data_IF_680014442766
#
_entry.id   IF_680014442766
#
_cell.length_a   1.000
_cell.length_b   1.000
_cell.length_c   1.000
_cell.angle_alpha   90.00
_cell.angle_beta   90.00
_cell.angle_gamma   90.00
#
_symmetry.space_group_name_H-M   'P 1'
#
loop_
_entity.id
_entity.type
_entity.pdbx_description
1 polymer ?
#
# COMPACT_ATOMS: atom_id res chain seq x y z
N UNK A 1 -60.41 59.85 31.96
CA UNK A 1 -60.52 58.96 31.10
C UNK A 1 -59.02 58.99 30.48
N UNK A 2 -57.89 58.34 30.84
CA UNK A 2 -57.62 56.66 30.19
C UNK A 2 -56.94 56.90 28.96
N UNK A 3 -55.87 56.63 28.47
CA UNK A 3 -55.31 55.20 29.14
C UNK A 3 -53.90 55.12 28.74
N UNK A 4 -53.59 53.83 30.23
CA UNK A 4 -51.85 53.40 29.95
C UNK A 4 -51.74 52.96 29.10
N UNK A 5 -50.59 53.15 28.20
CA UNK A 5 -49.92 51.99 27.39
C UNK A 5 -49.30 51.07 27.92
N UNK A 6 -50.03 50.03 28.54
CA UNK A 6 -48.62 48.91 29.28
C UNK A 6 -48.24 48.27 27.50
N UNK A 7 -46.48 48.57 27.66
CA UNK A 7 -45.77 47.74 26.79
C UNK A 7 -45.57 45.74 27.39
N UNK A 8 -46.57 45.50 26.87
CA UNK A 8 -46.46 44.19 26.84
C UNK A 8 -44.94 43.39 26.54
N UNK A 9 -44.40 43.34 26.97
CA UNK A 9 -42.96 42.42 26.49
C UNK A 9 -43.77 40.93 26.49
N UNK A 10 -43.91 40.91 24.48
CA UNK A 10 -43.67 39.36 24.24
C UNK A 10 -43.21 38.29 24.98
N UNK A 11 -43.52 37.78 25.79
CA UNK A 11 -42.96 36.50 26.39
C UNK A 11 -42.49 35.80 25.44
N UNK A 12 -41.92 35.78 24.47
CA UNK A 12 -41.22 34.32 23.71
C UNK A 12 -40.86 33.07 24.46
N UNK A 13 -41.16 32.27 23.95
CA UNK A 13 -41.55 30.93 24.19
C UNK A 13 -39.86 30.42 24.31
N UNK A 14 -39.42 30.09 25.53
CA UNK A 14 -38.12 29.73 25.06
C UNK A 14 -37.89 28.68 24.28
N UNK A 15 -37.33 28.94 23.02
CA UNK A 15 -36.51 28.22 22.03
C UNK A 15 -37.66 28.48 20.67
N UNK A 16 -38.36 29.15 20.93
CA UNK A 16 -39.44 28.70 19.54
C UNK A 16 -39.12 29.89 18.55
N UNK A 17 -37.49 30.50 18.61
CA UNK A 17 -37.47 31.80 17.79
C UNK A 17 -35.70 31.50 17.70
N UNK A 18 -35.60 30.59 16.57
CA UNK A 18 -34.73 29.58 15.48
C UNK A 18 -34.87 29.76 14.24
N UNK A 19 -33.93 29.31 13.17
CA UNK A 19 -34.30 29.11 11.85
C UNK A 19 -34.48 27.14 11.84
N UNK A 20 -35.31 26.83 11.22
CA UNK A 20 -35.33 25.53 11.03
C UNK A 20 -34.98 24.91 10.22
N UNK A 21 -33.73 23.90 10.89
CA UNK A 21 -32.78 23.38 9.80
C UNK A 21 -32.97 21.50 9.55
N UNK A 22 -34.04 21.34 9.87
CA UNK A 22 -34.94 20.08 9.60
C UNK A 22 -35.06 20.21 8.28
N UNK A 23 -34.40 18.66 7.42
CA UNK A 23 -34.64 18.43 5.73
C UNK A 23 -35.93 18.86 5.55
N UNK A 24 -37.71 17.98 6.63
CA UNK A 24 -38.41 18.54 5.97
C UNK A 24 -39.39 19.68 6.32
N UNK A 25 -38.47 20.88 6.77
CA UNK A 25 -39.11 22.00 7.14
C UNK A 25 -40.18 21.29 8.94
N UNK A 26 -40.28 20.54 9.44
CA UNK A 26 -41.10 19.79 10.62
C UNK A 26 -40.59 20.87 11.80
N UNK A 27 -39.89 21.57 11.43
CA UNK A 27 -40.03 22.54 13.36
C UNK A 27 -39.18 21.58 14.25
N UNK A 28 -39.04 20.38 13.94
CA UNK A 28 -37.97 19.76 14.68
C UNK A 28 -37.23 19.80 15.38
N UNK A 29 -36.04 20.91 15.07
CA UNK A 29 -34.90 21.47 15.31
C UNK A 29 -35.01 22.61 14.88
N UNK A 30 -34.59 23.47 15.78
CA UNK A 30 -34.90 24.64 15.34
C UNK A 30 -32.89 25.26 15.64
N UNK A 31 -32.33 26.39 15.11
CA UNK A 31 -31.05 26.83 15.45
C UNK A 31 -30.96 28.58 15.50
N UNK A 32 -30.17 29.07 16.66
CA UNK A 32 -30.34 30.39 16.50
C UNK A 32 -28.64 30.91 16.86
N UNK A 33 -28.09 31.93 15.74
CA UNK A 33 -26.78 31.76 16.16
C UNK A 33 -26.63 33.06 17.35
N UNK A 34 -26.14 32.74 18.32
CA UNK A 34 -25.87 33.64 19.51
C UNK A 34 -24.64 34.13 19.54
N UNK A 35 -23.41 33.76 18.70
CA UNK A 35 -22.28 34.25 18.33
C UNK A 35 -21.73 34.11 16.87
N UNK A 36 -21.36 34.36 15.75
CA UNK A 36 -20.72 33.84 14.35
C UNK A 36 -19.25 33.23 14.72
N UNK A 37 -19.37 32.46 14.13
CA UNK A 37 -18.00 31.39 13.82
C UNK A 37 -17.29 32.36 13.03
N UNK A 38 -16.03 31.54 12.69
CA UNK A 38 -14.84 31.97 11.64
C UNK A 38 -14.78 30.94 10.15
N UNK A 39 -14.25 31.68 9.24
CA UNK A 39 -14.12 30.44 8.26
C UNK A 39 -15.57 30.68 7.67
N UNK A 40 -15.23 29.89 6.35
CA UNK A 40 -16.66 29.35 5.76
C UNK A 40 -16.57 27.75 5.30
N UNK A 41 -15.83 27.16 6.23
CA UNK A 41 -16.07 25.34 6.19
C UNK A 41 -16.35 25.01 7.70
N UNK A 42 -17.65 23.96 6.82
CA UNK A 42 -18.27 22.87 8.01
C UNK A 42 -17.81 22.19 8.17
N UNK A 43 -18.16 21.57 9.73
CA UNK A 43 -17.80 19.73 9.46
C UNK A 43 -18.59 19.26 8.73
N UNK A 44 -18.04 18.25 7.97
CA UNK A 44 -18.65 17.39 7.04
C UNK A 44 -18.99 15.62 8.03
N UNK A 45 -19.96 15.08 7.14
CA UNK A 45 -20.33 13.73 7.79
C UNK A 45 -18.95 13.14 8.04
N UNK A 46 -19.11 12.40 9.42
CA UNK A 46 -17.76 11.87 9.97
C UNK A 46 -16.71 12.34 10.48
N UNK A 47 -16.56 13.64 10.38
CA UNK A 47 -15.51 14.23 11.01
C UNK A 47 -15.59 14.32 12.66
N UNK A 48 -14.11 14.34 13.03
CA UNK A 48 -14.64 14.38 14.36
C UNK A 48 -14.25 15.79 14.94
N UNK A 49 -15.89 15.68 15.79
CA UNK A 49 -16.16 17.45 16.09
C UNK A 49 -15.87 17.47 17.99
N UNK A 50 -15.36 18.34 18.09
CA UNK A 50 -15.08 18.76 19.61
C UNK A 50 -16.14 20.71 19.77
N UNK A 51 -16.66 20.62 21.07
CA UNK A 51 -17.82 21.02 21.13
C UNK A 51 -17.39 21.44 22.79
N UNK A 52 -17.92 22.65 23.58
CA UNK A 52 -18.32 22.95 24.83
C UNK A 52 -20.24 23.13 24.74
N UNK A 53 -20.83 22.59 25.61
CA UNK A 53 -22.30 22.90 25.51
C UNK A 53 -22.99 22.87 26.84
N UNK A 54 -24.46 23.35 26.76
CA UNK A 54 -24.87 23.66 27.96
C UNK A 54 -26.48 22.99 27.77
N UNK A 55 -27.32 22.33 28.05
CA UNK A 55 -28.73 21.24 28.37
C UNK A 55 -29.22 21.67 29.35
N UNK A 56 -30.49 22.26 28.82
CA UNK A 56 -31.68 22.79 29.35
C UNK A 56 -32.82 22.29 29.12
N UNK A 57 -33.54 21.92 30.17
CA UNK A 57 -35.23 21.82 29.69
C UNK A 57 -35.60 23.24 29.37
N UNK A 58 -36.91 22.62 28.89
CA UNK A 58 -37.84 24.47 28.69
C UNK A 58 -38.35 25.43 29.94
N UNK A 59 -38.26 24.96 30.95
CA UNK A 59 -38.16 25.40 32.09
C UNK A 59 -37.20 26.22 32.45
N UNK A 60 -36.06 26.04 31.88
CA UNK A 60 -34.73 26.37 32.19
C UNK A 60 -34.30 25.63 33.35
N UNK A 61 -34.38 24.18 33.65
CA UNK A 61 -33.69 23.71 34.31
C UNK A 61 -32.57 22.75 33.64
N UNK A 62 -31.65 22.80 34.21
CA UNK A 62 -30.31 22.31 33.88
C UNK A 62 -29.80 21.37 33.86
N UNK A 63 -29.82 19.82 32.95
CA UNK A 63 -29.37 18.18 33.37
C UNK A 63 -28.25 18.30 32.88
N UNK A 64 -27.69 18.81 31.93
CA UNK A 64 -26.21 18.60 31.86
C UNK A 64 -25.38 19.64 31.46
N UNK A 65 -24.01 20.09 31.63
CA UNK A 65 -22.74 20.50 31.05
C UNK A 65 -21.52 20.27 30.75
N UNK A 66 -21.00 20.50 29.25
CA UNK A 66 -19.49 19.87 29.61
C UNK A 66 -18.34 21.24 30.06
N UNK A 67 -18.82 22.46 30.20
CA UNK A 67 -18.57 23.61 30.94
C UNK A 67 -18.63 23.71 32.51
N UNK A 68 -19.70 22.83 33.03
CA UNK A 68 -19.40 22.24 34.56
C UNK A 68 -18.12 21.71 34.85
N UNK A 69 -17.51 20.71 34.17
CA UNK A 69 -17.12 19.71 33.99
C UNK A 69 -15.38 20.31 34.05
N UNK A 70 -15.21 21.40 32.69
CA UNK A 70 -14.00 22.46 32.20
C UNK A 70 -13.54 21.05 31.86
N UNK A 71 -14.45 20.63 30.43
CA UNK A 71 -14.35 19.19 29.88
C UNK A 71 -14.84 19.18 28.62
N UNK A 72 -13.99 19.25 27.62
CA UNK A 72 -14.43 19.15 25.95
C UNK A 72 -15.22 18.24 25.56
N UNK A 73 -16.72 18.22 24.92
CA UNK A 73 -16.92 16.90 24.24
C UNK A 73 -16.70 16.46 23.12
N UNK A 74 -16.11 15.34 22.64
CA UNK A 74 -15.72 15.01 21.00
C UNK A 74 -16.76 13.73 20.74
N UNK A 75 -17.38 14.04 19.74
CA UNK A 75 -18.04 12.78 18.71
C UNK A 75 -17.56 12.89 17.22
N UNK A 76 -17.97 11.97 16.82
CA UNK A 76 -17.79 11.74 15.00
C UNK A 76 -19.72 12.13 14.69
N UNK A 77 -19.25 13.16 14.33
CA UNK A 77 -20.67 13.62 13.05
C UNK A 77 -21.01 12.64 12.28
N UNK A 78 -22.81 12.65 12.49
CA UNK A 78 -23.50 11.67 11.28
C UNK A 78 -23.41 10.34 11.42
N UNK A 79 -22.98 9.89 12.64
CA UNK A 79 -22.90 8.30 12.81
C UNK A 79 -23.95 7.85 13.90
N UNK A 80 -24.63 8.75 15.01
CA UNK A 80 -25.45 8.61 16.00
C UNK A 80 -24.56 8.14 17.15
N UNK A 81 -24.06 9.03 17.67
CA UNK A 81 -23.02 8.76 19.01
C UNK A 81 -24.06 10.19 19.39
N UNK A 82 -24.86 10.89 18.92
CA UNK A 82 -25.37 11.85 19.68
C UNK A 82 -26.99 11.85 19.36
N UNK A 83 -27.88 12.84 19.75
CA UNK A 83 -29.25 12.64 19.49
C UNK A 83 -29.39 13.44 18.13
N UNK A 84 -30.17 12.89 17.41
CA UNK A 84 -30.28 13.12 15.68
C UNK A 84 -30.26 14.70 16.04
N UNK A 85 -30.52 15.54 16.53
CA UNK A 85 -30.89 17.32 16.55
C UNK A 85 -29.45 17.71 16.65
N UNK A 86 -28.53 17.19 17.39
CA UNK A 86 -26.98 17.56 17.04
C UNK A 86 -26.44 17.20 16.41
N UNK A 87 -26.74 16.11 15.37
CA UNK A 87 -25.93 15.64 13.99
C UNK A 87 -26.46 16.47 13.27
N UNK A 88 -27.86 16.93 12.77
CA UNK A 88 -28.28 17.66 12.22
C UNK A 88 -27.76 19.30 12.75
N UNK A 89 -27.63 19.85 13.95
CA UNK A 89 -27.52 21.41 14.30
C UNK A 89 -25.41 21.36 14.03
N UNK A 90 -25.42 20.94 14.34
CA UNK A 90 -23.43 20.57 14.73
C UNK A 90 -23.22 20.79 12.80
N UNK A 91 -22.90 19.96 12.00
CA UNK A 91 -23.17 19.96 11.07
C UNK A 91 -23.24 21.33 10.13
N UNK A 92 -24.19 22.44 10.56
CA UNK A 92 -24.33 23.76 10.40
C UNK A 92 -23.58 24.83 10.95
N UNK A 93 -22.73 24.46 11.65
CA UNK A 93 -21.93 25.17 12.62
C UNK A 93 -20.60 26.10 11.69
N UNK A 94 -20.27 26.93 11.96
CA UNK A 94 -18.88 27.38 11.98
C UNK A 94 -17.67 27.14 12.93
N UNK A 95 -16.58 27.16 12.68
CA UNK A 95 -15.66 27.26 13.92
C UNK A 95 -15.99 28.16 14.91
N UNK A 96 -15.86 28.27 15.99
CA UNK A 96 -15.63 29.02 16.80
C UNK A 96 -17.94 29.52 17.33
N UNK A 97 -18.61 29.21 16.40
CA UNK A 97 -19.64 29.39 16.33
C UNK A 97 -20.50 28.98 17.64
N UNK A 98 -21.20 30.03 18.54
CA UNK A 98 -21.89 29.66 19.41
C UNK A 98 -23.50 29.58 18.92
N UNK A 99 -24.24 28.50 18.94
CA UNK A 99 -25.58 28.65 18.60
C UNK A 99 -26.52 27.96 19.85
N UNK A 100 -27.58 28.41 19.98
CA UNK A 100 -29.03 27.35 20.49
C UNK A 100 -29.37 26.49 19.51
N UNK A 101 -29.48 25.65 19.85
CA UNK A 101 -30.59 24.13 19.35
C UNK A 101 -31.83 23.69 20.14
N UNK A 102 -32.76 24.23 19.80
CA UNK A 102 -33.69 23.83 19.97
C UNK A 102 -34.30 21.98 19.58
N UNK A 103 -34.56 21.22 20.24
CA UNK A 103 -34.50 19.74 19.61
C UNK A 103 -36.24 19.56 20.16
N UNK A 104 -37.12 19.09 19.43
CA UNK A 104 -38.14 18.34 20.07
C UNK A 104 -38.10 17.17 19.99
N UNK A 105 -38.58 16.55 20.58
CA UNK A 105 -38.09 14.96 21.57
C UNK A 105 -38.06 13.61 20.29
N UNK A 106 -38.96 13.48 19.04
CA UNK A 106 -38.61 13.11 17.98
C UNK A 106 -37.20 13.03 17.66
N UNK A 107 -36.20 14.30 17.74
CA UNK A 107 -35.09 14.73 17.62
C UNK A 107 -34.10 15.08 18.85
N UNK A 108 -34.80 14.13 19.95
CA UNK A 108 -33.79 14.00 20.60
C UNK A 108 -34.20 12.42 21.70
N UNK A 109 -34.67 12.89 22.56
CA UNK A 109 -34.96 11.15 23.42
C UNK A 109 -36.04 10.60 23.15
N UNK A 110 -37.26 11.36 22.45
CA UNK A 110 -38.49 10.78 22.30
C UNK A 110 -39.68 10.41 23.44
N UNK A 111 -40.40 9.65 23.15
CA UNK A 111 -41.57 9.13 24.11
C UNK A 111 -41.03 8.15 25.71
N UNK A 112 -39.86 7.94 25.11
CA UNK A 112 -38.92 7.02 26.24
C UNK A 112 -38.18 8.20 27.53
N UNK A 113 -38.18 9.39 26.90
CA UNK A 113 -37.15 10.12 27.32
C UNK A 113 -35.73 9.55 27.93
N UNK A 114 -35.06 10.21 28.68
CA UNK A 114 -33.64 9.84 29.36
C UNK A 114 -33.62 9.89 31.09
N UNK A 115 -34.83 9.22 32.14
CA UNK A 115 -34.78 9.15 33.12
C UNK A 115 -33.38 8.87 34.31
N UNK A 116 -33.38 9.67 35.17
CA UNK A 116 -34.09 10.79 35.91
C UNK A 116 -34.23 11.73 34.91
N UNK A 117 -33.35 12.21 34.43
CA UNK A 117 -32.77 13.45 33.91
C UNK A 117 -34.15 14.31 33.17
N UNK A 118 -34.29 13.05 31.87
CA UNK A 118 -35.13 13.87 30.78
C UNK A 118 -36.35 13.30 30.81
N UNK A 119 -37.34 14.27 31.12
CA UNK A 119 -38.69 13.48 31.11
C UNK A 119 -38.83 12.55 29.35
N UNK A 120 -40.43 11.69 29.74
CA UNK A 120 -40.67 11.74 28.23
C UNK A 120 -41.74 12.68 27.97
N UNK A 121 -41.46 12.67 25.93
CA UNK A 121 -41.52 13.41 24.95
C UNK A 121 -41.03 15.05 25.56
N UNK A 122 -39.71 15.11 26.07
CA UNK A 122 -39.10 16.64 26.68
C UNK A 122 -38.35 17.23 24.67
N UNK A 123 -38.71 18.74 25.43
CA UNK A 123 -38.39 19.11 24.13
C UNK A 123 -36.79 19.65 24.53
N UNK A 124 -35.75 19.52 24.39
CA UNK A 124 -34.46 20.06 24.92
C UNK A 124 -34.05 21.53 24.04
N UNK A 125 -33.34 22.41 25.12
CA UNK A 125 -32.43 23.56 24.41
C UNK A 125 -30.85 23.51 24.58
N UNK A 126 -30.14 23.38 23.81
CA UNK A 126 -28.90 23.21 24.31
C UNK A 126 -28.41 24.87 23.38
N UNK A 127 -27.52 25.41 24.59
CA UNK A 127 -26.13 25.75 23.96
C UNK A 127 -25.25 25.27 23.21
N UNK A 128 -24.86 25.02 21.98
CA UNK A 128 -23.30 24.79 22.12
C UNK A 128 -22.65 25.74 21.04
N UNK A 129 -21.05 25.01 21.61
CA UNK A 129 -20.07 25.98 20.97
C UNK A 129 -19.23 25.24 20.34
N UNK A 130 -19.30 25.68 19.05
CA UNK A 130 -17.97 24.39 17.85
C UNK A 130 -16.59 24.75 18.26
N UNK A 131 -15.98 24.44 18.91
CA UNK A 131 -14.94 24.45 19.29
C UNK A 131 -13.77 24.71 17.85
N UNK A 132 -13.70 22.91 17.29
CA UNK A 132 -12.63 23.24 16.09
C UNK A 132 -13.61 21.32 15.40
N UNK A 133 -13.01 21.04 14.93
CA UNK A 133 -13.30 19.92 13.33
C UNK A 133 -12.27 19.04 12.95
N UNK A 134 -12.30 17.53 12.76
CA UNK A 134 -10.70 17.22 12.22
C UNK A 134 -11.59 16.21 11.17
N UNK A 135 -11.03 16.07 9.84
CA UNK A 135 -10.95 14.98 9.26
C UNK A 135 -10.48 14.08 10.28
N UNK A 136 -10.30 12.46 9.64
CA UNK A 136 -10.01 11.00 10.02
C UNK A 136 -8.73 10.99 9.14
N UNK A 137 -7.62 10.75 10.77
CA UNK A 137 -6.34 10.51 9.53
C UNK A 137 -6.88 8.87 9.47
N UNK A 138 -6.43 8.47 7.76
CA UNK A 138 -6.57 6.90 8.01
C UNK A 138 -4.94 6.58 7.69
N UNK A 139 -4.15 7.21 7.64
CA UNK A 139 -2.62 6.55 7.78
C UNK A 139 -2.52 5.87 8.46
N UNK A 140 -1.70 4.70 8.27
CA UNK A 140 -1.12 3.91 9.43
C UNK A 140 -0.77 4.24 10.56
N UNK A 141 0.62 5.44 10.43
CA UNK A 141 1.05 6.02 11.68
C UNK A 141 0.59 6.73 12.70
N UNK A 142 -0.74 7.14 12.14
CA UNK A 142 -1.29 8.27 12.97
C UNK A 142 -1.38 9.34 13.71
N UNK A 143 0.02 10.05 12.34
CA UNK A 143 0.23 11.16 12.32
C UNK A 143 0.00 12.37 11.50
N UNK A 144 -1.19 12.37 11.26
CA UNK A 144 -1.77 13.14 9.96
C UNK A 144 -1.38 13.21 8.84
N UNK A 145 -1.07 11.82 8.21
CA UNK A 145 -0.31 12.33 7.06
C UNK A 145 -1.46 11.83 5.69
N UNK A 146 -2.33 10.88 5.96
CA UNK A 146 -3.68 10.75 4.92
C UNK A 146 -4.90 11.36 5.55
N UNK A 147 -5.54 12.40 5.68
CA UNK A 147 -6.73 12.65 6.28
C UNK A 147 -7.75 13.09 5.58
N UNK A 148 -8.93 12.37 5.74
CA UNK A 148 -10.19 12.08 4.47
C UNK A 148 -11.02 12.40 5.19
N UNK A 149 -12.02 13.87 4.50
CA UNK A 149 -13.54 13.98 5.24
C UNK A 149 -14.26 13.61 4.25
N UNK A 150 -15.45 13.31 4.54
CA UNK A 150 -16.69 12.83 3.65
C UNK A 150 -17.19 13.87 3.09
N UNK A 151 -17.61 13.86 1.82
CA UNK A 151 -18.21 14.81 1.05
C UNK A 151 -19.44 13.92 0.65
N UNK A 152 -19.39 13.16 -0.41
CA UNK A 152 -20.28 11.76 -0.48
C UNK A 152 -20.38 10.41 -0.31
N UNK A 153 -20.97 10.04 0.86
CA UNK A 153 -21.36 8.69 1.06
C UNK A 153 -21.30 7.82 -0.02
N UNK A 154 -20.44 6.47 0.46
CA UNK A 154 -20.60 5.55 -0.74
C UNK A 154 -21.81 4.09 -0.73
N UNK A 155 -22.30 3.66 -1.63
CA UNK A 155 -23.07 2.45 -1.53
C UNK A 155 -22.24 0.94 -1.41
N UNK A 156 -22.93 0.14 -0.89
CA UNK A 156 -22.47 -1.10 -0.23
C UNK A 156 -21.20 -0.94 0.41
N UNK A 157 -20.47 -2.42 0.90
CA UNK A 157 -20.01 -2.46 1.93
C UNK A 157 -18.09 -2.84 1.19
N UNK A 158 -18.05 -3.30 -0.04
CA UNK A 158 -16.92 -3.50 -0.52
C UNK A 158 -15.84 -2.73 -0.70
N UNK A 159 -14.85 -2.78 -0.46
CA UNK A 159 -13.55 -1.53 -1.14
C UNK A 159 -12.52 -2.47 -1.81
N UNK A 160 -11.90 -1.87 -3.04
CA UNK A 160 -11.03 -2.14 -4.39
C UNK A 160 -9.64 -2.58 -2.88
N UNK A 161 -9.35 -3.28 -3.40
CA UNK A 161 -7.95 -4.46 -2.79
C UNK A 161 -6.84 -4.09 -4.05
N UNK A 162 -5.60 -4.55 -3.50
CA UNK A 162 -4.65 -4.15 -3.81
C UNK A 162 -4.35 -5.35 -5.93
N UNK A 163 -4.21 -5.15 -6.61
CA UNK A 163 -4.63 -5.47 -7.78
C UNK A 163 -6.02 -5.29 -8.67
N UNK A 164 -6.65 -4.48 -8.13
CA UNK A 164 -8.54 -3.97 -8.82
C UNK A 164 -8.09 -2.88 -9.36
N UNK A 165 -9.36 -3.10 -10.56
CA UNK A 165 -9.44 -1.83 -11.77
C UNK A 165 -10.30 -0.59 -10.54
N UNK A 166 -10.08 0.17 -10.51
CA UNK A 166 -11.00 1.59 -9.88
C UNK A 166 -10.95 2.56 -11.17
N UNK A 167 -12.14 3.16 -11.15
CA UNK A 167 -12.48 4.19 -11.68
C UNK A 167 -12.90 5.45 -11.22
N UNK A 168 -12.14 6.56 -11.05
CA UNK A 168 -11.67 7.66 -10.10
C UNK A 168 -12.03 8.87 -10.76
N UNK A 169 -12.70 9.76 -10.36
CA UNK A 169 -12.41 11.34 -10.97
C UNK A 169 -11.51 11.35 -9.58
N UNK A 170 -10.51 12.40 -10.38
CA UNK A 170 -9.66 13.32 -9.58
C UNK A 170 -9.48 14.70 -9.46
N UNK A 171 -9.57 15.31 -8.63
CA UNK A 171 -9.40 16.47 -8.44
C UNK A 171 -8.39 17.22 -7.35
N UNK A 172 -6.88 17.74 -8.31
CA UNK A 172 -5.83 18.14 -7.17
C UNK A 172 -5.96 19.65 -7.03
N UNK A 173 -6.13 19.76 -5.62
CA UNK A 173 -5.94 21.13 -5.47
C UNK A 173 -4.27 21.67 -4.79
N UNK A 174 -3.42 22.52 -4.81
CA UNK A 174 -2.65 23.26 -4.16
C UNK A 174 -2.34 24.83 -4.17
N UNK A 175 -3.10 25.22 -2.65
CA UNK A 175 -3.12 26.55 -2.41
C UNK A 175 -4.52 27.28 -3.18
N UNK A 176 -5.54 26.14 -3.23
CA UNK A 176 -6.58 26.84 -3.87
C UNK A 176 -6.40 27.06 -5.34
N UNK A 177 -4.97 26.48 -5.81
CA UNK A 177 -5.21 26.65 -7.10
C UNK A 177 -5.40 25.08 -7.92
N UNK A 178 -6.27 24.55 -8.40
CA UNK A 178 -6.39 23.15 -9.09
C UNK A 178 -5.31 22.93 -9.68
N UNK A 179 -4.49 21.59 -9.98
CA UNK A 179 -3.36 21.82 -10.81
C UNK A 179 -3.34 20.05 -11.54
N UNK A 180 -4.72 19.60 -11.24
CA UNK A 180 -5.36 18.36 -12.10
C UNK A 180 -6.79 18.19 -12.13
N UNK A 181 -7.17 17.65 -12.61
CA UNK A 181 -8.63 17.38 -12.48
C UNK A 181 -9.38 16.30 -13.68
N UNK A 182 -9.18 15.60 -13.70
CA UNK A 182 -9.36 14.31 -14.66
C UNK A 182 -9.93 12.70 -14.15
N UNK A 183 -10.58 12.14 -15.00
CA UNK A 183 -11.07 10.45 -14.81
C UNK A 183 -10.07 10.16 -15.25
N UNK A 184 -9.80 8.81 -14.01
CA UNK A 184 -8.51 7.69 -14.36
C UNK A 184 -9.26 6.58 -14.07
N UNK A 185 -9.00 5.96 -15.25
CA UNK A 185 -8.71 4.37 -14.65
C UNK A 185 -7.33 3.58 -14.51
N UNK A 186 -7.21 3.14 -13.47
CA UNK A 186 -6.05 2.22 -12.96
C UNK A 186 -5.96 1.05 -11.97
N UNK A 187 -4.90 0.58 -12.17
CA UNK A 187 -5.03 -0.78 -11.22
C UNK A 187 -4.12 -0.19 -9.63
N UNK A 188 -5.09 -0.57 -8.42
CA UNK A 188 -4.86 -0.12 -7.45
C UNK A 188 -3.66 -1.24 -7.08
N UNK A 189 -2.68 -0.36 -6.23
CA UNK A 189 -1.33 -0.20 -5.70
C UNK A 189 -0.20 -0.22 -6.83
N UNK A 190 -0.40 0.01 -8.27
CA UNK A 190 0.25 0.50 -9.26
C UNK A 190 -0.12 2.24 -9.29
N UNK A 191 0.97 2.84 -8.19
CA UNK A 191 1.31 4.02 -8.28
C UNK A 191 2.28 4.34 -9.03
N UNK A 192 2.29 3.70 -9.89
CA UNK A 192 3.79 4.67 -11.00
C UNK A 192 3.26 5.75 -11.59
N UNK A 193 4.67 5.79 -12.13
CA UNK A 193 4.64 7.69 -13.09
C UNK A 193 3.39 7.34 -14.00
N UNK A 194 3.23 6.51 -14.82
CA UNK A 194 2.37 6.15 -16.28
C UNK A 194 1.14 6.29 -15.42
N UNK A 195 0.11 6.47 -14.53
CA UNK A 195 -1.16 6.78 -14.30
C UNK A 195 -1.37 7.80 -13.25
N UNK A 196 -0.17 8.67 -13.02
CA UNK A 196 -0.46 9.78 -12.38
C UNK A 196 -1.07 10.00 -11.02
N UNK A 197 -0.84 8.75 -10.41
CA UNK A 197 -2.10 8.55 -9.23
C UNK A 197 -0.70 8.81 -8.12
N UNK A 198 -0.88 9.70 -7.36
CA UNK A 198 -0.23 9.20 -5.88
C UNK A 198 -0.47 8.61 -4.89
N UNK A 199 0.96 7.97 -3.96
CA UNK A 199 0.32 6.96 -3.07
C UNK A 199 -0.43 7.24 -2.06
N UNK A 200 -0.72 8.46 -1.48
CA UNK A 200 -1.87 9.23 -0.50
C UNK A 200 -3.30 8.66 -1.28
N UNK A 201 -3.76 8.98 -2.60
CA UNK A 201 -4.68 8.90 -3.19
C UNK A 201 -5.02 7.10 -3.45
N UNK A 202 -3.91 6.44 -3.72
CA UNK A 202 -4.23 5.09 -4.11
C UNK A 202 -4.36 4.15 -3.01
N UNK A 203 -3.43 4.93 -1.63
CA UNK A 203 -3.99 4.43 -0.14
C UNK A 203 -6.20 4.87 0.37
N UNK A 204 -6.25 6.03 0.02
CA UNK A 204 -7.60 6.38 -0.16
C UNK A 204 -8.54 5.50 -0.47
N UNK A 205 -8.00 5.26 -1.82
CA UNK A 205 -9.08 4.84 -2.74
C UNK A 205 -9.32 3.18 -2.12
N UNK A 206 -8.17 2.50 -1.78
CA UNK A 206 -8.59 1.21 -0.53
C UNK A 206 -9.38 1.16 0.27
N UNK A 207 -9.52 2.29 1.06
CA UNK A 207 -10.28 2.64 1.58
C UNK A 207 -12.07 3.23 1.56
N UNK A 208 -12.25 3.24 0.30
CA UNK A 208 -13.81 3.70 -0.50
C UNK A 208 -14.87 3.05 -0.65
N UNK A 209 -15.66 2.98 -0.68
CA UNK A 209 -16.51 2.12 -1.21
C UNK A 209 -16.70 3.22 -2.63
N UNK A 210 -17.76 2.15 -3.59
CA UNK A 210 -18.39 2.80 -4.89
C UNK A 210 -19.48 3.99 -4.68
N UNK A 211 -19.06 5.00 -5.31
CA UNK A 211 -20.01 6.01 -5.80
C UNK A 211 -19.41 6.73 -4.00
N UNK A 212 -18.38 6.66 -3.48
CA UNK A 212 -18.61 7.70 -2.51
C UNK A 212 -16.98 8.67 -3.14
N UNK A 213 -17.73 10.18 -2.50
CA UNK A 213 -16.06 10.95 -2.54
C UNK A 213 -15.63 11.90 -1.36
N UNK A 214 -14.70 11.67 -1.23
CA UNK A 214 -13.77 12.46 -0.23
C UNK A 214 -12.63 13.51 -0.73
N UNK A 215 -12.64 14.04 0.76
CA UNK A 215 -11.83 15.12 0.28
C UNK A 215 -10.35 14.79 1.24
N UNK A 216 -9.47 14.43 0.86
CA UNK A 216 -8.29 14.02 1.10
C UNK A 216 -7.30 14.90 1.35
N UNK A 217 -6.73 14.98 2.12
CA UNK A 217 -5.66 15.99 2.34
C UNK A 217 -3.96 15.56 2.64
N UNK A 218 -2.81 15.28 1.92
CA UNK A 218 -2.10 14.64 1.90
C UNK A 218 -0.59 15.52 2.20
N UNK A 219 0.21 14.86 3.30
CA UNK A 219 1.82 15.15 3.60
C UNK A 219 2.57 15.20 2.05
N UNK A 220 3.39 15.52 2.00
CA UNK A 220 4.23 15.24 1.25
C UNK A 220 5.10 14.09 0.72
N UNK A 221 5.18 13.63 1.80
CA UNK A 221 5.54 11.89 1.64
C UNK A 221 4.88 10.83 1.23
N UNK A 222 3.11 11.19 1.60
CA UNK A 222 2.18 10.76 0.24
C UNK A 222 1.74 11.12 -0.83
N UNK A 223 2.28 12.34 -1.35
CA UNK A 223 1.85 13.03 -2.81
C UNK A 223 3.21 12.85 -3.54
N UNK A 224 3.99 14.40 -3.70
CA UNK A 224 5.07 14.45 -4.61
C UNK A 224 6.35 14.38 -3.80
N UNK A 225 6.35 14.44 -2.24
CA UNK A 225 7.76 14.06 -1.33
C UNK A 225 8.61 15.35 -1.73
N UNK A 226 10.30 14.89 -1.18
CA UNK A 226 10.35 16.19 -1.20
C UNK A 226 11.51 17.11 -2.60
N UNK A 227 10.96 16.42 -3.65
CA UNK A 227 10.82 17.21 -4.76
C UNK A 227 9.91 17.79 -5.48
N UNK A 228 9.14 17.37 -5.11
CA UNK A 228 8.33 17.89 -5.41
C UNK A 228 7.38 17.62 -6.57
N UNK A 229 6.89 18.34 -7.70
CA UNK A 229 6.48 18.42 -8.72
C UNK A 229 6.18 19.49 -9.51
N UNK A 230 7.13 19.84 -10.69
CA UNK A 230 7.11 21.19 -11.28
C UNK A 230 6.12 21.57 -11.98
N UNK A 231 5.79 20.17 -12.97
CA UNK A 231 4.58 20.40 -13.78
C UNK A 231 3.04 21.25 -13.44
N UNK A 232 3.26 20.73 -11.72
CA UNK A 232 1.77 21.23 -11.12
C UNK A 232 2.29 22.37 -10.50
N UNK A 233 3.69 23.12 -10.22
CA UNK A 233 4.07 24.02 -9.72
C UNK A 233 3.63 23.68 -8.28
N UNK A 234 4.25 22.55 -7.85
CA UNK A 234 3.70 22.17 -6.17
C UNK A 234 5.35 21.86 -6.13
N UNK A 235 5.89 22.49 -4.50
CA UNK A 235 7.52 22.64 -4.30
C UNK A 235 7.75 21.61 -3.75
N UNK A 236 8.82 20.97 -3.05
CA UNK A 236 9.55 20.13 -2.34
C UNK A 236 8.87 20.05 -1.28
N UNK A 237 8.01 19.20 -0.43
CA UNK A 237 8.14 19.30 0.85
C UNK A 237 6.19 19.64 1.27
N UNK A 238 5.27 19.95 -0.08
CA UNK A 238 4.35 20.74 -0.49
C UNK A 238 3.05 19.30 0.22
N UNK A 239 2.24 19.83 0.96
CA UNK A 239 1.17 19.36 1.64
C UNK A 239 -0.21 19.53 0.11
N UNK A 240 -0.70 18.82 -0.17
CA UNK A 240 -1.64 19.05 -1.73
C UNK A 240 -3.05 18.54 -0.82
N UNK A 241 -4.21 18.69 -1.33
CA UNK A 241 -5.44 18.07 -1.28
C UNK A 241 -6.22 17.69 -2.34
N UNK A 242 -6.77 16.43 -2.07
CA UNK A 242 -7.32 15.87 -3.27
C UNK A 242 -8.68 15.63 -2.94
N UNK A 243 -9.65 16.46 -4.17
CA UNK A 243 -11.62 15.53 -4.26
C UNK A 243 -10.97 14.18 -4.90
N UNK A 244 -11.61 13.57 -4.17
CA UNK A 244 -11.32 11.89 -5.13
C UNK A 244 -13.02 11.29 -4.90
N UNK A 245 -13.67 10.50 -6.04
CA UNK A 245 -14.41 10.26 -6.29
C UNK A 245 -14.60 8.61 -6.94
N UNK A 246 -14.29 7.81 -6.01
CA UNK A 246 -14.35 6.40 -6.35
C UNK A 246 -15.79 6.09 -7.08
N UNK A 247 -15.85 6.34 -8.47
CA UNK A 247 -17.03 5.88 -9.39
C UNK A 247 -17.69 4.08 -8.84
N UNK A 248 -16.46 3.84 -9.60
CA UNK A 248 -16.47 1.96 -9.40
C UNK A 248 -15.32 1.43 -9.09
N UNK A 249 -15.47 0.15 -9.18
CA UNK A 249 -14.55 -0.73 -9.08
C UNK A 249 -14.86 -2.25 -9.88
N UNK A 250 -13.85 -3.05 -10.15
CA UNK A 250 -14.09 -4.07 -10.25
C UNK A 250 -13.39 -5.08 -9.36
N UNK A 251 -13.81 -6.09 -8.80
CA UNK A 251 -13.77 -6.74 -7.58
C UNK A 251 -12.50 -7.57 -7.96
N UNK A 252 -10.94 -8.00 -7.59
CA UNK A 252 -9.91 -9.33 -7.64
C UNK A 252 -10.85 -10.12 -6.96
N UNK A 253 -11.91 -10.68 -8.30
CA UNK A 253 -11.89 -12.78 -7.66
C UNK A 253 -10.48 -13.37 -7.14
N UNK A 254 -10.68 -13.73 -6.25
CA UNK A 254 -9.32 -14.82 -5.58
C UNK A 254 -9.80 -15.84 -6.57
N UNK A 255 -8.18 -16.21 -6.93
CA UNK A 255 -8.09 -17.45 -7.87
C UNK A 255 -9.25 -19.18 -7.40
N UNK A 256 -9.86 -19.06 -6.54
CA UNK A 256 -10.15 -19.90 -6.19
C UNK A 256 -12.10 -19.51 -6.46
N UNK A 257 -12.49 -18.39 -6.59
CA UNK A 257 -13.31 -17.90 -7.07
C UNK A 257 -13.78 -17.96 -8.89
N UNK A 258 -12.66 -18.28 -9.22
CA UNK A 258 -12.41 -17.81 -10.49
C UNK A 258 -12.60 -19.00 -11.63
N UNK A 259 -13.34 -19.35 -12.91
CA UNK A 259 -13.31 -20.37 -13.40
C UNK A 259 -12.76 -20.18 -14.36
N UNK A 260 -11.84 -21.83 -15.23
CA UNK A 260 -10.64 -22.04 -15.84
C UNK A 260 -10.47 -20.99 -17.16
N UNK A 261 -12.03 -20.42 -17.74
CA UNK A 261 -11.66 -19.22 -18.82
C UNK A 261 -11.63 -17.94 -18.20
N UNK A 262 -11.70 -17.90 -17.10
CA UNK A 262 -11.74 -16.46 -16.18
C UNK A 262 -9.94 -16.42 -15.81
N UNK A 263 -9.38 -17.74 -15.29
CA UNK A 263 -8.07 -18.06 -15.01
C UNK A 263 -7.34 -17.60 -16.16
N UNK A 264 -7.63 -18.24 -17.09
CA UNK A 264 -6.94 -18.32 -18.58
C UNK A 264 -6.42 -16.60 -19.15
N UNK A 265 -8.04 -15.97 -19.32
CA UNK A 265 -8.00 -14.47 -19.20
C UNK A 265 -6.95 -13.50 -18.62
N UNK A 266 -7.30 -13.64 -17.06
CA UNK A 266 -6.19 -12.94 -16.01
C UNK A 266 -4.87 -13.71 -16.78
N UNK A 267 -4.77 -14.43 -16.21
CA UNK A 267 -3.37 -14.94 -16.76
C UNK A 267 -2.47 -14.11 -17.93
N UNK A 268 -3.60 -13.87 -19.06
CA UNK A 268 -2.58 -13.62 -19.62
C UNK A 268 -2.88 -11.98 -20.13
N UNK A 269 -3.50 -11.04 -19.28
CA UNK A 269 -3.58 -9.90 -18.66
C UNK A 269 -2.52 -9.76 -17.77
N UNK A 270 -1.82 -10.55 -16.94
CA UNK A 270 -0.54 -10.32 -15.76
C UNK A 270 0.09 -10.81 -16.45
N UNK A 271 0.36 -11.51 -17.72
CA UNK A 271 1.58 -12.19 -18.59
C UNK A 271 2.08 -10.89 -19.52
N UNK A 272 0.99 -10.04 -19.69
CA UNK A 272 1.26 -9.14 -20.87
C UNK A 272 2.08 -7.81 -19.95
N UNK A 273 1.47 -8.05 -18.57
CA UNK A 273 1.90 -6.79 -18.35
C UNK A 273 2.93 -6.93 -17.84
N UNK A 274 3.25 -8.26 -16.98
CA UNK A 274 4.83 -8.63 -16.67
C UNK A 274 5.46 -8.21 -17.66
N UNK A 275 5.69 -8.14 -19.07
CA UNK A 275 6.16 -8.09 -20.67
C UNK A 275 6.38 -6.39 -20.34
N UNK A 276 5.48 -5.83 -19.81
CA UNK A 276 5.41 -4.35 -20.01
C UNK A 276 6.75 -4.14 -18.81
N UNK A 277 6.85 -4.54 -17.85
CA UNK A 277 7.63 -4.17 -16.95
C UNK A 277 9.38 -4.69 -16.95
N UNK A 278 9.22 -5.86 -18.00
CA UNK A 278 10.44 -6.47 -18.26
C UNK A 278 11.29 -5.86 -18.82
N UNK A 279 9.96 -5.03 -20.37
CA UNK A 279 10.97 -3.77 -21.62
C UNK A 279 10.97 -3.00 -20.36
N UNK A 280 10.24 -2.23 -19.82
CA UNK A 280 10.83 -1.12 -18.91
C UNK A 280 11.68 -1.02 -17.77
N UNK A 281 12.28 -2.40 -17.74
CA UNK A 281 13.79 -2.85 -16.52
C UNK A 281 13.34 -3.19 -15.39
N UNK A 282 12.35 -2.88 -15.19
CA UNK A 282 11.53 -2.60 -13.78
C UNK A 282 11.28 -4.78 -13.00
N UNK A 283 12.32 -5.31 -12.86
CA UNK A 283 12.49 -7.15 -13.15
C UNK A 283 11.72 -7.36 -12.06
N UNK A 284 11.53 -7.01 -10.82
CA UNK A 284 11.03 -7.15 -9.67
C UNK A 284 9.33 -7.06 -9.89
N UNK A 285 8.80 -6.22 -10.26
CA UNK A 285 6.97 -6.38 -10.62
C UNK A 285 7.06 -7.08 -11.60
N UNK A 286 7.90 -7.08 -12.69
CA UNK A 286 7.81 -8.23 -13.75
C UNK A 286 7.64 -9.94 -13.10
N UNK A 287 8.99 -9.91 -12.60
CA UNK A 287 8.77 -11.10 -11.42
C UNK A 287 7.19 -11.49 -10.78
N UNK A 288 6.83 -10.56 -9.48
CA UNK A 288 5.33 -10.56 -9.43
C UNK A 288 4.21 -11.01 -10.13
N UNK A 289 4.20 -10.25 -11.61
CA UNK A 289 2.98 -10.74 -12.16
C UNK A 289 3.25 -12.16 -13.42
N UNK A 290 4.45 -12.38 -13.43
CA UNK A 290 4.56 -13.32 -13.79
C UNK A 290 4.27 -15.24 -12.70
N UNK A 291 4.73 -14.58 -11.41
CA UNK A 291 4.06 -15.31 -10.84
C UNK A 291 2.62 -15.66 -10.47
N UNK A 292 2.21 -14.47 -10.43
CA UNK A 292 0.50 -15.20 -10.68
C UNK A 292 -0.37 -15.73 -11.72
N UNK A 293 0.75 -15.45 -12.69
CA UNK A 293 0.61 -16.97 -13.61
C UNK A 293 0.37 -18.33 -13.31
N UNK A 294 1.29 -18.49 -12.51
CA UNK A 294 1.39 -20.18 -11.97
C UNK A 294 0.97 -19.85 -10.95
N UNK A 295 0.34 -18.98 -10.11
CA UNK A 295 -0.77 -19.00 -8.93
C UNK A 295 -2.32 -19.42 -9.12
N UNK A 296 -2.52 -18.61 -10.58
CA UNK A 296 -3.98 -19.41 -11.04
C UNK A 296 -4.02 -20.35 -11.69
N UNK A 297 -2.93 -21.23 -12.57
CA UNK A 297 -2.70 -22.02 -13.33
C UNK A 297 -2.49 -23.51 -12.91
N UNK A 298 -1.58 -23.50 -11.82
CA UNK A 298 -0.53 -24.74 -11.15
C UNK A 298 -1.56 -25.68 -10.55
N UNK A 299 -2.02 -25.06 -9.74
CA UNK A 299 -3.19 -25.69 -8.97
C UNK A 299 -4.38 -26.55 -9.49
N UNK A 300 -4.54 -26.18 -10.32
CA UNK A 300 -6.07 -26.17 -11.67
C UNK A 300 -5.45 -26.60 -12.78
N UNK A 301 -4.35 -26.92 -12.70
CA UNK A 301 -3.87 -27.68 -14.09
C UNK A 301 -4.25 -29.15 -14.30
N UNK A 302 -4.63 -29.87 -13.49
CA UNK A 302 -4.81 -31.48 -13.84
C UNK A 302 -6.31 -31.60 -13.79
N UNK A 303 -7.06 -30.38 -13.41
CA UNK A 303 -8.28 -30.45 -13.24
C UNK A 303 -9.12 -29.97 -14.40
N UNK A 304 -8.44 -29.62 -15.28
CA UNK A 304 -8.73 -29.07 -16.29
C UNK A 304 -9.50 -29.93 -17.69
N UNK A 305 -10.58 -29.70 -17.77
CA UNK A 305 -11.19 -31.43 -18.31
C UNK A 305 -11.01 -30.78 -20.18
N UNK A 306 -11.40 -29.45 -20.46
CA UNK A 306 -11.68 -29.44 -21.60
C UNK A 306 -9.58 -29.24 -22.43
N UNK A 307 -9.35 -29.70 -23.36
CA UNK A 307 -8.37 -30.38 -23.76
C UNK A 307 -7.46 -29.09 -24.24
N UNK A 308 -8.20 -28.05 -25.08
CA UNK A 308 -8.18 -26.58 -25.39
C UNK A 308 -7.79 -25.64 -24.48
N UNK A 309 -8.38 -25.82 -23.55
CA UNK A 309 -8.07 -24.67 -22.08
C UNK A 309 -6.58 -25.51 -21.29
N UNK A 310 -6.54 -26.71 -21.11
CA UNK A 310 -5.68 -27.52 -20.87
C UNK A 310 -4.34 -27.37 -21.65
N UNK A 311 -4.46 -27.22 -23.15
CA UNK A 311 -3.21 -26.86 -23.58
C UNK A 311 -2.12 -25.63 -23.47
N UNK A 312 -3.84 -24.66 -23.30
CA UNK A 312 -3.83 -23.35 -23.41
C UNK A 312 -2.79 -22.94 -21.92
N UNK A 313 -3.34 -23.39 -20.86
CA UNK A 313 -2.62 -23.72 -19.92
C UNK A 313 -1.31 -23.59 -19.56
N UNK A 314 -1.12 -25.00 -20.38
CA UNK A 314 0.12 -25.34 -20.07
C UNK A 314 1.33 -24.41 -21.06
N UNK A 315 0.88 -23.74 -22.00
CA UNK A 315 1.20 -22.83 -23.12
C UNK A 315 1.66 -21.57 -22.33
N UNK A 316 1.11 -21.03 -21.27
CA UNK A 316 0.74 -19.83 -20.84
C UNK A 316 1.91 -20.76 -19.24
N UNK A 317 1.61 -21.42 -18.87
CA UNK A 317 2.62 -22.20 -17.61
C UNK A 317 4.51 -21.79 -17.91
N UNK A 318 4.56 -22.51 -19.22
CA UNK A 318 5.50 -22.54 -19.93
C UNK A 318 6.15 -21.22 -20.24
N UNK A 319 5.12 -20.43 -21.00
CA UNK A 319 6.02 -18.83 -21.15
C UNK A 319 6.39 -18.09 -19.99
N UNK A 320 5.32 -18.24 -18.38
CA UNK A 320 5.50 -17.52 -17.67
C UNK A 320 6.87 -18.15 -17.09
N UNK A 321 7.18 -19.65 -16.86
CA UNK A 321 8.72 -20.25 -16.27
C UNK A 321 9.58 -19.54 -16.82
N UNK A 322 9.44 -19.13 -18.29
CA UNK A 322 10.77 -19.41 -19.30
C UNK A 322 10.76 -17.28 -18.95
N UNK A 323 9.92 -16.63 -18.33
CA UNK A 323 9.89 -15.08 -18.29
C UNK A 323 10.53 -15.06 -17.18
N UNK A 324 9.94 -16.10 -16.26
CA UNK A 324 10.60 -15.89 -14.32
C UNK A 324 11.90 -15.60 -14.55
N UNK A 325 12.84 -17.10 -15.62
CA UNK A 325 14.10 -17.47 -15.66
C UNK A 325 14.82 -16.29 -16.14
N UNK A 326 14.18 -15.61 -17.05
CA UNK A 326 14.52 -14.60 -17.79
C UNK A 326 14.45 -13.05 -16.74
N UNK A 327 13.59 -13.32 -15.95
CA UNK A 327 13.92 -11.86 -14.73
C UNK A 327 15.44 -12.28 -13.63
N UNK A 328 14.61 -13.15 -13.23
CA UNK A 328 16.17 -14.22 -12.32
C UNK A 328 17.12 -14.33 -13.15
N UNK A 329 17.80 -14.48 -14.49
CA UNK A 329 19.01 -14.22 -15.09
C UNK A 329 19.66 -12.47 -14.66
N UNK A 330 18.47 -11.20 -15.24
CA UNK A 330 18.92 -9.83 -14.91
C UNK A 330 18.60 -9.88 -13.53
N UNK A 331 18.25 -10.23 -12.45
CA UNK A 331 18.55 -10.30 -10.54
C UNK A 331 19.26 -10.65 -10.30
N UNK A 332 20.14 -11.49 -11.02
CA UNK A 332 21.24 -12.39 -10.36
C UNK A 332 21.01 -13.54 -9.55
N UNK A 333 19.51 -13.96 -9.61
CA UNK A 333 19.16 -15.17 -8.55
C UNK A 333 19.59 -16.29 -9.85
N UNK A 334 21.01 -17.30 -9.77
CA UNK A 334 21.05 -17.99 -10.61
C UNK A 334 19.95 -19.69 -10.47
N UNK A 335 20.11 -20.22 -8.93
CA UNK A 335 19.20 -20.92 -8.55
C UNK A 335 17.82 -20.73 -9.37
N UNK A 336 16.97 -19.97 -9.08
CA UNK A 336 15.99 -19.78 -9.89
C UNK A 336 15.27 -19.67 -10.67
N UNK A 337 16.62 -19.23 -11.86
CA UNK A 337 16.58 -19.38 -13.22
C UNK A 337 16.68 -20.89 -13.27
N UNK A 338 17.88 -22.31 -13.02
CA UNK A 338 17.62 -23.62 -13.03
C UNK A 338 16.38 -23.96 -12.52
N UNK A 339 15.79 -23.76 -11.80
CA UNK A 339 14.44 -24.03 -11.27
C UNK A 339 13.41 -23.88 -12.20
N UNK A 340 12.92 -22.57 -12.97
CA UNK A 340 11.97 -22.36 -13.69
C UNK A 340 12.31 -23.25 -14.80
N UNK A 341 13.83 -22.85 -15.29
CA UNK A 341 14.02 -24.04 -16.83
C UNK A 341 13.42 -25.39 -16.37
N UNK A 342 14.12 -25.61 -15.34
CA UNK A 342 13.59 -27.47 -15.18
C UNK A 342 12.11 -27.58 -14.95
N UNK A 343 11.43 -26.92 -14.56
CA UNK A 343 10.18 -26.93 -14.58
C UNK A 343 9.41 -26.55 -16.43
N UNK A 344 9.44 -25.63 -16.89
CA UNK A 344 9.97 -25.51 -18.15
C UNK A 344 10.03 -26.35 -19.21
N UNK A 345 11.21 -26.96 -19.04
CA UNK A 345 11.65 -28.71 -19.46
C UNK A 345 10.65 -29.69 -19.62
N UNK A 346 10.46 -29.51 -18.26
CA UNK A 346 9.16 -30.95 -17.67
C UNK A 346 7.98 -30.39 -18.58
N UNK A 347 7.83 -29.54 -19.38
CA UNK A 347 6.56 -29.63 -20.37
C UNK A 347 6.76 -29.34 -21.81
N UNK A 348 7.90 -28.59 -21.64
CA UNK A 348 8.75 -28.91 -23.24
C UNK A 348 10.19 -29.08 -23.28
N UNK A 349 10.42 -30.63 -23.39
CA UNK A 349 11.47 -30.90 -23.42
C UNK A 349 12.97 -30.51 -24.07
N UNK A 350 12.17 -30.43 -25.42
CA UNK A 350 13.18 -29.76 -26.30
C UNK A 350 13.57 -28.42 -26.65
N UNK A 351 12.97 -27.24 -25.34
CA UNK A 351 12.89 -26.02 -25.59
C UNK A 351 13.84 -25.52 -25.33
N UNK A 352 14.72 -25.21 -26.49
CA UNK A 352 16.11 -24.38 -26.69
C UNK A 352 16.66 -23.11 -25.86
N UNK A 353 15.54 -22.70 -25.50
CA UNK A 353 15.29 -21.30 -24.57
C UNK A 353 15.37 -21.57 -22.84
N UNK A 354 14.80 -22.60 -22.88
CA UNK A 354 15.19 -22.94 -21.35
C UNK A 354 16.65 -23.73 -21.12
N UNK A 355 16.91 -25.22 -22.21
CA UNK A 355 18.39 -25.15 -21.52
C UNK A 355 19.10 -24.02 -22.32
N UNK A 356 18.96 -23.11 -22.81
CA UNK A 356 20.57 -22.21 -22.69
C UNK A 356 20.55 -21.18 -21.69
N UNK A 357 19.23 -20.63 -21.33
CA UNK A 357 19.20 -19.78 -20.07
C UNK A 357 19.75 -21.08 -18.47
N UNK A 358 19.39 -22.04 -18.77
CA UNK A 358 19.74 -22.80 -17.78
C UNK A 358 21.07 -22.95 -17.79
N UNK A 359 21.79 -23.36 -18.46
CA UNK A 359 23.29 -23.48 -19.03
C UNK A 359 24.14 -22.41 -18.65
N UNK A 360 23.29 -20.77 -18.63
CA UNK A 360 23.90 -19.82 -18.07
C UNK A 360 23.93 -19.65 -16.98
N UNK A 361 23.06 -20.07 -16.03
CA UNK A 361 22.75 -19.79 -14.96
C UNK A 361 23.66 -21.04 -13.86
N UNK A 362 24.01 -22.20 -14.59
CA UNK A 362 24.69 -23.11 -14.11
C UNK A 362 26.27 -22.62 -14.20
N UNK A 363 26.43 -22.27 -15.14
CA UNK A 363 28.01 -21.81 -15.57
C UNK A 363 28.42 -20.61 -14.62
N UNK A 364 27.60 -19.69 -14.05
CA UNK A 364 27.87 -18.38 -13.14
C UNK A 364 27.80 -18.88 -11.72
N UNK A 365 27.63 -20.81 -11.17
CA UNK A 365 27.94 -21.20 -10.41
C UNK A 365 28.91 -22.06 -10.43
N UNK A 366 29.59 -22.30 -11.30
CA UNK A 366 30.84 -23.29 -11.20
C UNK A 366 30.10 -24.47 -12.60
N UNK A 367 28.94 -24.81 -12.32
CA UNK A 367 28.37 -26.40 -12.44
C UNK A 367 28.90 -26.60 -13.61
N UNK A 368 30.29 -26.80 -14.47
CA UNK A 368 30.53 -26.58 -15.62
C UNK A 368 30.39 -27.57 -16.70
N UNK A 369 30.35 -28.97 -15.99
CA UNK A 369 29.49 -30.18 -16.85
C UNK A 369 28.02 -30.37 -17.08
N UNK A 370 27.05 -29.78 -16.75
CA UNK A 370 25.50 -29.55 -16.84
C UNK A 370 25.25 -28.62 -16.83
N UNK A 371 26.53 -27.17 -17.27
CA UNK A 371 26.32 -26.15 -18.61
C UNK A 371 26.18 -26.65 -19.47
N UNK A 372 27.72 -27.64 -19.64
CA UNK A 372 28.04 -27.56 -20.81
C UNK A 372 26.89 -28.91 -21.53
N UNK A 373 26.57 -29.81 -21.04
CA UNK A 373 25.55 -30.78 -21.29
C UNK A 373 24.39 -29.60 -21.97
N UNK A 374 23.63 -28.73 -20.90
CA UNK A 374 22.39 -27.72 -21.63
C UNK A 374 23.35 -27.02 -22.76
N UNK A 375 24.39 -26.41 -23.13
CA UNK A 375 24.49 -26.17 -24.40
C UNK A 375 24.78 -27.09 -25.36
N UNK A 376 25.03 -28.06 -25.10
CA UNK A 376 24.82 -29.02 -26.00
C UNK A 376 23.65 -29.82 -26.45
N UNK A 377 22.80 -29.60 -25.45
CA UNK A 377 21.33 -29.89 -25.85
C UNK A 377 20.45 -28.72 -26.53
N UNK A 378 21.11 -26.97 -26.79
CA UNK A 378 20.67 -26.24 -27.40
C UNK A 378 21.37 -26.62 -28.73
N UNK A 379 22.26 -26.85 -28.97
CA UNK A 379 22.97 -27.39 -29.88
C UNK A 379 22.42 -29.04 -30.86
N UNK A 380 22.11 -29.43 -29.87
CA UNK A 380 20.98 -30.74 -30.59
C UNK A 380 19.93 -30.05 -31.54
N UNK A 381 19.40 -28.98 -31.02
CA UNK A 381 17.87 -28.13 -31.36
C UNK A 381 18.30 -27.25 -32.82
N UNK A 382 19.38 -26.39 -32.19
CA UNK A 382 19.99 -25.16 -33.28
C UNK A 382 21.29 -25.58 -33.17
N UNK A 383 22.03 -26.27 -34.36
CA UNK A 383 23.49 -26.42 -34.56
C UNK A 383 24.16 -25.22 -35.11
N UNK A 384 23.47 -24.32 -35.54
CA UNK A 384 23.95 -23.22 -35.80
C UNK A 384 23.74 -22.01 -35.01
N UNK A 385 23.52 -22.12 -33.38
CA UNK A 385 23.60 -21.40 -32.48
C UNK A 385 25.10 -21.08 -32.00
N UNK A 386 25.14 -19.34 -32.85
CA UNK A 386 26.53 -19.61 -32.00
C UNK A 386 26.73 -19.15 -30.63
N UNK A 387 26.09 -18.81 -29.98
CA UNK A 387 26.20 -18.08 -28.73
C UNK A 387 26.52 -19.50 -27.46
N UNK A 388 25.75 -20.76 -28.27
CA UNK A 388 25.77 -21.81 -27.20
C UNK A 388 26.90 -22.29 -28.10
N UNK A 389 27.83 -22.40 -29.32
CA UNK A 389 29.05 -22.96 -29.30
C UNK A 389 29.73 -22.05 -28.67
N UNK A 390 30.21 -20.69 -28.01
CA UNK A 390 31.01 -19.87 -27.83
C UNK A 390 30.99 -20.09 -26.06
N UNK A 391 30.02 -20.54 -25.72
CA UNK A 391 29.58 -20.84 -24.54
C UNK A 391 30.01 -22.16 -24.21
N UNK A 392 30.09 -23.76 -24.97
CA UNK A 392 30.80 -24.61 -24.74
C UNK A 392 32.71 -24.41 -24.79
N UNK A 393 32.96 -23.04 -25.59
CA UNK A 393 34.49 -22.90 -25.51
C UNK A 393 34.79 -22.19 -24.54
N UNK A 394 34.20 -21.14 -23.82
CA UNK A 394 34.52 -20.95 -23.05
C UNK A 394 34.62 -21.93 -21.65
N UNK A 395 33.63 -22.82 -21.56
CA UNK A 395 33.42 -23.87 -20.31
C UNK A 395 34.57 -24.52 -20.80
N UNK A 396 35.19 -25.27 -21.62
CA UNK A 396 36.00 -25.84 -21.79
C UNK A 396 37.48 -25.17 -21.77
N UNK A 397 38.12 -23.82 -21.95
CA UNK A 397 39.23 -23.87 -21.07
C UNK A 397 38.64 -23.27 -19.58
N UNK A 398 37.79 -22.82 -19.07
CA UNK A 398 37.66 -23.10 -17.60
C UNK A 398 38.30 -24.30 -16.98
N UNK A 399 37.64 -25.31 -17.79
CA UNK A 399 37.64 -26.51 -17.36
C UNK A 399 39.38 -27.02 -17.12
N UNK A 400 39.82 -26.77 -18.44
CA UNK A 400 41.59 -27.01 -19.05
C UNK A 400 42.24 -25.89 -17.09
N UNK A 401 41.73 -24.82 -17.33
CA UNK A 401 42.61 -24.14 -16.37
C UNK A 401 42.06 -24.56 -14.67
N UNK A 402 41.15 -24.88 -14.58
CA UNK A 402 40.98 -25.86 -13.05
C UNK A 402 41.92 -26.95 -12.91
N UNK A 403 41.40 -27.82 -13.93
CA UNK A 403 42.90 -29.04 -13.83
C UNK A 403 44.20 -28.74 -14.12
N UNK A 404 44.53 -27.64 -14.44
CA UNK A 404 45.68 -27.43 -14.56
C UNK A 404 46.49 -26.66 -13.42
N UNK A 405 45.02 -25.57 -12.68
CA UNK A 405 45.07 -25.34 -10.95
C UNK A 405 45.72 -26.59 -9.96
N UNK A 406 44.74 -27.65 -10.28
CA UNK A 406 44.25 -28.89 -9.24
C UNK A 406 45.60 -29.98 -9.49
N UNK A 407 45.99 -29.84 -10.70
CA UNK A 407 47.78 -30.45 -11.02
C UNK A 407 48.73 -29.81 -10.20
N UNK A 408 49.10 -28.26 -10.02
CA UNK A 408 49.93 -27.52 -9.79
C UNK A 408 49.58 -27.97 -8.11
N UNK A 409 48.14 -27.84 -7.39
CA UNK A 409 47.95 -27.87 -5.91
C UNK A 409 48.24 -28.85 -5.60
N UNK A 410 47.84 -30.35 -6.43
CA UNK A 410 48.16 -31.55 -5.67
C UNK A 410 49.70 -31.78 -6.11
N UNK A 411 50.36 -31.37 -6.98
CA UNK A 411 51.86 -31.49 -7.11
C UNK A 411 52.64 -30.80 -6.06
N UNK A 412 52.19 -29.10 -5.46
CA UNK A 412 52.88 -28.98 -4.44
C UNK A 412 52.46 -29.73 -2.85
N UNK A 413 51.21 -30.22 -2.69
CA UNK A 413 51.07 -30.50 -2.10
C UNK A 413 51.84 -31.81 -1.68
N UNK A 414 51.90 -32.81 -3.00
CA UNK A 414 52.77 -34.32 -2.44
C UNK A 414 53.96 -33.86 -2.55
N UNK A 415 54.87 -32.78 -2.96
CA UNK A 415 56.37 -32.26 -2.28
C UNK A 415 56.15 -31.79 -1.07
N UNK A 416 55.33 -31.67 -0.38
CA UNK A 416 55.14 -30.87 1.22
C UNK A 416 55.26 -32.34 1.79
N UNK A 417 54.51 -33.18 1.78
CA UNK A 417 54.07 -34.59 2.17
C UNK A 417 55.50 -35.31 2.09
N UNK A 418 56.47 -35.29 0.79
CA UNK A 418 57.77 -35.88 0.82
C UNK A 418 58.31 -35.61 1.92
N UNK A 419 58.68 -34.15 1.89
CA UNK A 419 59.24 -33.22 2.54
C UNK A 419 59.12 -33.82 4.00
N UNK A 420 57.78 -33.76 4.60
CA UNK A 420 57.84 -34.18 6.09
C UNK A 420 58.07 -35.45 6.08
N UNK A 421 57.90 -36.45 5.55
CA UNK A 421 57.94 -38.09 5.48
C UNK A 421 59.66 -38.15 5.63
N UNK A 422 60.09 -37.53 4.51
CA UNK A 422 61.79 -37.38 4.71
C UNK A 422 62.64 -36.74 5.73
N UNK A 423 61.54 -36.34 6.69
CA UNK A 423 62.20 -35.50 7.60
C UNK A 423 61.50 -36.46 9.21
N UNK A 424 61.75 -37.42 8.60
CA UNK A 424 62.15 -38.36 9.76
C UNK A 424 63.78 -38.78 10.72
N UNK A 425 63.33 -37.48 11.16
CA UNK A 425 64.62 -37.20 12.35
C UNK A 425 65.76 -36.02 12.38
N UNK A 426 65.15 -34.75 12.83
CA UNK A 426 65.63 -33.82 13.53
C UNK A 426 65.03 -33.33 14.52
N UNK A 427 64.53 -33.86 15.60
CA UNK A 427 64.23 -33.92 17.54
C UNK A 427 65.92 -33.43 17.82
N UNK A 428 66.10 -31.86 17.66
CA UNK A 428 66.96 -31.50 18.42
C UNK A 428 67.94 -30.02 17.42
N UNK A 429 67.57 -29.02 17.32
CA UNK A 429 67.80 -27.64 17.66
C UNK A 429 66.76 -26.74 17.28
N UNK A 430 66.31 -26.33 19.15
CA UNK A 430 66.19 -24.30 19.22
C UNK A 430 67.80 -23.86 18.84
N UNK A 431 67.20 -22.66 18.23
CA UNK A 431 68.43 -21.86 18.15
C UNK A 431 68.13 -20.42 17.13
N UNK A 432 67.51 -19.76 17.78
CA UNK A 432 67.45 -18.50 17.47
C UNK A 432 68.47 -17.95 16.71
N UNK A 433 67.76 -17.25 15.57
CA UNK A 433 67.86 -15.56 15.55
C UNK A 433 67.12 -14.90 13.91
N UNK A 434 66.42 -13.96 13.92
CA UNK A 434 66.31 -12.67 13.31
C UNK A 434 67.01 -12.37 12.21
N UNK A 435 66.25 -12.24 10.86
CA UNK A 435 66.66 -10.69 10.51
C UNK A 435 67.08 -10.45 9.14
N UNK A 436 67.17 -9.53 8.26
CA UNK A 436 66.88 -9.27 7.03
C UNK A 436 66.49 -9.66 5.56
N UNK A 437 65.68 -9.21 5.02
CA UNK A 437 65.20 -7.53 4.24
C UNK A 437 63.80 -7.80 3.90
N UNK A 438 62.94 -6.85 4.35
CA UNK A 438 62.68 -5.49 3.62
C UNK A 438 62.38 -5.43 2.14
N UNK A 439 61.45 -4.92 1.33
CA UNK A 439 61.53 -4.09 0.41
C UNK A 439 59.90 -4.82 -0.18
N UNK A 440 58.77 -4.30 0.27
CA UNK A 440 58.49 -2.96 -0.45
C UNK A 440 57.68 -2.97 -1.53
N UNK A 441 56.89 -2.78 -2.24
CA UNK A 441 55.49 -2.31 -2.00
C UNK A 441 54.44 -2.38 -2.98
N UNK A 442 52.95 -2.76 -2.49
CA UNK A 442 52.08 -1.80 -2.95
C UNK A 442 51.53 -1.71 -4.44
N UNK A 443 50.53 -1.64 -4.78
CA UNK A 443 48.98 -0.98 -4.31
C UNK A 443 48.02 -2.05 -4.49
N UNK A 444 47.22 -1.54 -3.49
CA UNK A 444 46.10 -0.46 -3.24
C UNK A 444 45.08 -0.89 -4.16
N UNK A 445 43.68 -1.15 -4.21
CA UNK A 445 42.83 -0.15 -3.51
C UNK A 445 41.53 -0.98 -2.96
N UNK A 446 41.38 -1.12 -2.11
CA UNK A 446 39.92 -0.81 -1.04
C UNK A 446 38.56 -0.85 -1.94
N UNK A 447 37.13 -1.29 -0.74
CA UNK A 447 36.68 -1.42 0.36
C UNK A 447 35.16 -1.61 -0.14
N UNK A 448 34.29 -2.11 0.74
CA UNK A 448 34.35 -2.53 2.27
C UNK A 448 33.03 -3.08 2.77
N UNK A 449 32.83 -3.59 3.50
CA UNK A 449 32.90 -3.13 4.66
C UNK A 449 31.92 -2.81 5.39
N UNK A 450 30.53 -3.82 5.77
CA UNK A 450 30.37 -3.88 6.62
C UNK A 450 28.66 -4.04 6.52
N UNK A 451 28.37 -4.91 7.87
CA UNK A 451 28.14 -5.17 8.88
C UNK A 451 26.69 -5.74 9.65
N UNK A 452 26.92 -7.24 10.07
CA UNK A 452 25.44 -7.26 11.31
C UNK A 452 26.44 -8.27 11.91
N UNK A 453 26.58 -7.79 12.91
CA UNK A 453 26.84 -8.84 14.37
C UNK A 453 25.39 -9.62 14.83
N UNK A 454 26.31 -10.99 14.96
CA UNK A 454 25.05 -11.81 15.83
C UNK A 454 25.74 -12.05 16.74
N UNK A 455 24.82 -11.66 17.87
CA UNK A 455 25.71 -11.92 19.41
C UNK A 455 24.93 -13.16 19.80
N UNK A 456 25.20 -14.09 20.29
CA UNK A 456 24.90 -15.69 20.73
C UNK A 456 25.10 -15.17 22.14
N UNK A 457 23.94 -15.84 22.92
CA UNK A 457 23.89 -16.38 24.58
C UNK A 457 22.96 -17.22 24.66
N UNK A 458 23.72 -18.89 24.74
CA UNK A 458 23.47 -19.57 25.26
C UNK A 458 22.07 -19.98 25.91
N UNK A 459 21.67 -21.00 26.49
CA UNK A 459 20.95 -21.58 27.12
C UNK A 459 19.19 -21.98 27.24
N UNK A 460 19.11 -23.14 27.67
CA UNK A 460 17.94 -23.71 28.28
C UNK A 460 17.12 -25.10 28.09
N UNK A 461 17.71 -26.02 28.22
CA UNK A 461 16.90 -27.47 28.26
C UNK A 461 15.70 -26.75 29.05
N UNK A 462 14.71 -27.88 28.43
CA UNK A 462 13.30 -28.54 28.77
C UNK A 462 12.05 -28.75 28.21
#
# INVERSE_FOLDING_TARGET
MAGNSSDQAATSVPGTDGDDITPNKDGGVLKKILRPGEGDELPLAEDRVSVHYVGTLTDGTKFDSSRDRDDKFEFTLGKGQVIKGWDLGVATMKRGELAQLTCTSHYAYGKRGSPPKIPEDATLIFEVELLDFYGEDISEEKEGGIVRRVIKKGVGYDRPKEGATAEIHLLGTYNGTVFEDRDVQYIVGETAEDNGIVEGVDYAVTKMKAEEKWRVQLKAQFAFGAEGKKDFNIPPNAQVEYEVELKTFEKVKESWQMDTTEKLEASDKVKAKGTTFFKGGKYKEALTQYKKVLDYLEFDADRIEDEEDKKRAGQLMLAAHLNLAMCYLKTGEPYEVINHCSKALEKDPDNEKAFFRRGQARFTIRDYEEAKSDFNAVLKIDPNNKAAKNQVTVILQHQKKEKEREKKLYGTMFEKMAAMDSGGDNRGRLGDNSSKLEGRETDGVDTDGTGRNDNESAAGEA
#
